data_IF_718798891261
#
_entry.id   IF_718798891261
#
_cell.length_a   1.000
_cell.length_b   1.000
_cell.length_c   1.000
_cell.angle_alpha   90.00
_cell.angle_beta   90.00
_cell.angle_gamma   90.00
#
_symmetry.space_group_name_H-M   'P 1'
#
loop_
_entity.id
_entity.type
_entity.pdbx_description
1 polymer ?
#
# COMPACT_ATOMS: atom_id res chain seq x y z
N UNK A 1 9.19 -8.28 20.71
CA UNK A 1 8.16 -8.02 21.09
C UNK A 1 7.36 -7.25 19.66
N UNK A 2 5.86 -7.82 19.05
CA UNK A 2 5.59 -7.07 18.02
C UNK A 2 4.30 -6.11 18.55
N UNK A 3 4.83 -4.83 17.87
CA UNK A 3 4.40 -3.62 17.95
C UNK A 3 2.89 -3.33 16.70
N UNK A 4 2.22 -3.12 17.66
CA UNK A 4 0.86 -2.60 16.30
C UNK A 4 1.20 -1.29 15.93
N UNK A 5 0.95 -0.67 14.69
CA UNK A 5 1.53 0.33 13.88
C UNK A 5 -0.36 0.70 13.67
N UNK A 6 0.00 2.14 14.13
CA UNK A 6 -1.60 3.12 14.25
C UNK A 6 -1.06 4.39 13.62
N UNK A 7 -1.84 4.74 12.32
CA UNK A 7 -1.39 6.30 11.75
C UNK A 7 -2.71 6.78 11.51
N UNK A 8 -2.96 7.86 11.76
CA UNK A 8 -3.94 9.08 11.15
C UNK A 8 -3.95 9.34 9.38
N UNK A 9 -2.54 8.95 8.80
CA UNK A 9 -2.37 9.28 7.90
C UNK A 9 -2.81 8.24 6.67
N UNK A 10 -3.05 7.05 7.28
CA UNK A 10 -3.38 5.91 6.59
C UNK A 10 -4.93 5.40 6.73
N UNK A 11 -5.67 4.62 5.77
CA UNK A 11 -6.82 4.57 6.36
C UNK A 11 -7.34 3.53 7.62
N UNK A 12 -8.05 3.89 8.44
CA UNK A 12 -8.74 3.16 9.38
C UNK A 12 -8.79 1.81 9.69
N UNK A 13 -8.63 1.40 10.38
CA UNK A 13 -8.99 -0.41 10.52
C UNK A 13 -10.60 -0.84 10.63
N UNK A 14 -11.01 -0.96 9.95
CA UNK A 14 -12.40 -0.92 10.03
C UNK A 14 -12.68 -2.69 10.57
N UNK A 15 -11.95 -3.65 10.01
CA UNK A 15 -12.26 -5.00 10.29
C UNK A 15 -11.70 -5.40 11.33
N UNK A 16 -11.36 -6.74 11.44
CA UNK A 16 -10.66 -7.43 12.58
C UNK A 16 -9.05 -7.30 11.68
N UNK A 17 -8.31 -6.33 11.73
CA UNK A 17 -7.01 -6.46 11.24
C UNK A 17 -6.54 -4.94 12.07
N UNK A 18 -5.34 -4.99 12.04
CA UNK A 18 -4.08 -3.56 11.85
C UNK A 18 -3.62 -3.57 10.71
N UNK A 19 -3.31 -1.72 11.04
CA UNK A 19 -2.72 -1.53 10.07
C UNK A 19 -1.40 -1.99 9.16
N UNK A 20 -0.50 -1.75 10.39
CA UNK A 20 0.93 -3.03 10.33
C UNK A 20 1.43 -3.08 11.57
N UNK A 21 2.50 -4.28 11.23
CA UNK A 21 2.82 -4.61 12.91
C UNK A 21 4.54 -4.59 12.55
N UNK A 22 4.94 -4.13 13.59
CA UNK A 22 6.52 -4.01 13.06
C UNK A 22 6.69 -5.04 14.81
N UNK A 23 7.72 -5.52 14.32
CA UNK A 23 8.11 -7.15 14.58
C UNK A 23 9.68 -6.88 15.08
N UNK A 24 10.53 -5.62 15.18
CA UNK A 24 11.68 -4.95 15.23
C UNK A 24 12.52 -4.91 14.34
N UNK A 25 12.91 -6.10 13.37
CA UNK A 25 13.72 -6.00 12.24
C UNK A 25 12.98 -6.28 11.13
N UNK A 26 11.70 -6.24 11.20
CA UNK A 26 10.84 -6.24 10.15
C UNK A 26 9.16 -5.50 10.16
N UNK A 27 8.76 -4.65 9.29
CA UNK A 27 7.39 -3.95 9.60
C UNK A 27 6.78 -4.80 8.09
N UNK A 28 5.48 -5.22 8.63
CA UNK A 28 4.84 -6.08 7.50
C UNK A 28 3.56 -4.89 7.92
N UNK A 29 2.94 -4.33 6.64
CA UNK A 29 1.97 -3.68 6.32
C UNK A 29 0.69 -4.30 5.79
N UNK A 30 -0.15 -3.66 6.11
CA UNK A 30 -1.69 -4.92 5.84
C UNK A 30 -1.71 -4.32 4.03
N UNK A 31 -2.86 -4.87 3.19
CA UNK A 31 -3.10 -4.55 1.82
C UNK A 31 -3.87 -3.57 1.91
N UNK A 32 -2.90 -2.43 1.68
CA UNK A 32 -3.53 -0.76 1.39
C UNK A 32 -4.47 -0.56 0.41
N UNK A 33 -5.43 -0.17 0.08
CA UNK A 33 -6.41 -0.04 -0.96
C UNK A 33 -6.78 1.36 -1.20
N UNK A 34 -7.10 2.09 -2.25
CA UNK A 34 -7.16 3.58 -2.66
C UNK A 34 -7.47 4.28 -2.00
N UNK A 35 -8.12 4.08 -1.08
CA UNK A 35 -8.75 4.61 -0.20
C UNK A 35 -8.06 6.01 0.32
N UNK A 36 -8.53 7.48 0.31
CA UNK A 36 -7.92 8.43 1.20
C UNK A 36 -8.32 8.51 2.02
N UNK A 37 -7.40 9.11 2.81
CA UNK A 37 -7.17 8.41 4.36
C UNK A 37 -8.17 9.87 5.47
N UNK A 38 -8.17 11.08 4.24
CA UNK A 38 -8.94 12.12 4.98
C UNK A 38 -10.42 12.58 4.58
N UNK A 39 -10.97 12.13 3.37
CA UNK A 39 -11.99 11.69 2.48
C UNK A 39 -12.94 10.62 2.45
N UNK A 40 -12.08 9.61 2.57
CA UNK A 40 -12.36 7.96 2.47
C UNK A 40 -12.91 8.08 1.34
N UNK A 41 -12.84 8.81 0.10
CA UNK A 41 -13.43 8.58 -1.21
C UNK A 41 -12.14 7.66 -2.23
N UNK A 42 -12.17 7.39 -2.70
CA UNK A 42 -11.16 6.56 -4.00
C UNK A 42 -11.62 6.62 -5.60
N UNK A 43 -10.46 7.26 -6.26
CA UNK A 43 -10.24 8.06 -6.87
C UNK A 43 -11.19 7.05 -8.20
N UNK A 44 -11.49 7.37 -9.64
CA UNK A 44 -12.14 6.42 -10.24
C UNK A 44 -10.90 6.06 -11.06
N UNK A 45 -9.76 6.96 -11.56
CA UNK A 45 -8.88 6.80 -12.54
C UNK A 45 -7.73 5.84 -11.88
N UNK A 46 -7.46 4.78 -12.14
CA UNK A 46 -6.49 4.03 -11.62
C UNK A 46 -5.25 4.21 -11.47
N UNK A 47 -4.37 5.15 -12.24
CA UNK A 47 -2.81 5.94 -11.98
C UNK A 47 -3.37 6.85 -10.33
N UNK A 48 -3.98 7.30 -9.89
CA UNK A 48 -4.42 7.71 -9.04
C UNK A 48 -4.67 6.86 -7.76
N UNK A 49 -5.76 5.85 -8.01
CA UNK A 49 -5.43 5.04 -7.23
C UNK A 49 -4.30 4.00 -6.65
N UNK A 50 -3.34 3.51 -7.62
CA UNK A 50 -2.46 3.14 -7.48
C UNK A 50 -1.21 4.09 -6.99
N UNK A 51 -1.09 5.42 -7.01
CA UNK A 51 -0.47 6.23 -6.21
C UNK A 51 -1.38 6.51 -4.45
N UNK A 52 -2.51 6.76 -4.60
CA UNK A 52 -3.20 6.85 -3.22
C UNK A 52 -3.18 5.47 -2.62
N UNK A 53 -2.57 4.27 -2.99
CA UNK A 53 -2.56 3.05 -2.58
C UNK A 53 -0.59 2.85 -2.02
N UNK A 54 -0.30 3.50 -2.95
CA UNK A 54 1.23 3.60 -2.24
C UNK A 54 1.76 4.61 -1.53
N UNK A 55 0.97 5.77 -1.46
CA UNK A 55 0.92 6.69 -0.07
C UNK A 55 0.17 5.96 0.80
N UNK A 56 -0.74 4.86 1.26
CA UNK A 56 -1.08 4.57 2.17
C UNK A 56 0.23 3.57 2.93
N UNK A 57 1.18 2.44 1.98
CA UNK A 57 1.53 1.79 2.64
C UNK A 57 3.00 3.02 2.94
N UNK A 58 3.35 3.84 2.14
CA UNK A 58 4.30 4.96 2.92
C UNK A 58 3.76 5.46 4.23
N UNK A 59 2.49 5.61 4.33
CA UNK A 59 2.54 6.59 5.80
C UNK A 59 2.36 5.49 7.05
N UNK A 60 2.15 4.41 6.67
CA UNK A 60 2.36 3.14 7.76
C UNK A 60 3.54 2.78 8.09
N UNK A 61 4.53 2.64 6.72
CA UNK A 61 6.38 2.87 7.08
C UNK A 61 6.98 3.49 8.02
N UNK A 62 6.59 5.02 7.48
CA UNK A 62 6.81 6.34 7.94
C UNK A 62 6.34 6.40 9.82
N UNK A 63 5.08 5.54 9.80
CA UNK A 63 4.98 5.54 11.33
C UNK A 63 5.18 4.43 12.62
N UNK A 64 6.27 3.93 11.05
CA UNK A 64 7.20 2.60 11.83
C UNK A 64 8.68 3.51 12.26
N UNK A 65 9.03 4.34 11.70
CA UNK A 65 9.85 5.36 11.74
C UNK A 65 11.18 4.83 10.47
N UNK A 66 10.34 4.36 9.58
CA UNK A 66 10.98 3.72 8.00
C UNK A 66 10.98 4.78 7.00
N UNK A 67 11.23 4.40 6.01
CA UNK A 67 11.48 5.00 4.40
C UNK A 67 10.83 4.18 3.24
N UNK A 68 10.32 4.62 2.45
CA UNK A 68 10.30 3.99 1.30
C UNK A 68 11.16 3.32 0.91
N UNK A 69 12.98 3.96 1.20
CA UNK A 69 13.57 3.22 0.79
C UNK A 69 14.18 2.04 1.40
N UNK A 70 13.54 1.70 2.28
CA UNK A 70 13.37 0.35 3.56
C UNK A 70 12.63 -0.41 2.80
N UNK A 71 11.89 -0.17 2.05
CA UNK A 71 10.76 -1.51 1.30
C UNK A 71 11.36 -2.73 0.65
N UNK A 72 11.67 -3.74 1.00
CA UNK A 72 11.98 -4.86 -0.27
C UNK A 72 11.07 -5.57 -0.60
N UNK A 73 10.12 -6.12 0.04
CA UNK A 73 8.91 -6.58 -0.91
C UNK A 73 7.88 -5.88 -1.16
N UNK A 74 7.32 -5.90 -2.38
CA UNK A 74 5.57 -5.77 -2.42
C UNK A 74 5.27 -6.77 -3.52
N UNK A 75 3.68 -7.04 -2.74
CA UNK A 75 2.72 -7.86 -3.70
C UNK A 75 1.31 -6.31 -4.08
N UNK A 76 1.63 -6.65 -5.24
CA UNK A 76 0.28 -5.56 -6.15
C UNK A 76 -1.05 -6.83 -6.37
N UNK A 77 -2.01 -6.45 -6.21
CA UNK A 77 -3.08 -6.75 -6.55
C UNK A 77 -3.84 -6.30 -7.48
N UNK A 78 -3.80 -6.41 -9.22
CA UNK A 78 -4.48 -5.74 -9.76
C UNK A 78 -5.86 -6.33 -10.33
N UNK A 79 -6.89 -5.84 -10.33
CA UNK A 79 -8.24 -5.94 -10.84
C UNK A 79 -7.86 -6.55 -12.61
N UNK A 80 -7.53 -5.31 -13.28
CA UNK A 80 -7.61 -6.01 -14.38
C UNK A 80 -6.00 -5.96 -14.95
N UNK A 81 -5.55 -6.47 -15.32
CA UNK A 81 -3.71 -6.96 -15.84
C UNK A 81 -3.72 -6.03 -17.41
N UNK A 82 -4.62 -5.24 -17.62
CA UNK A 82 -5.07 -3.95 -19.14
C UNK A 82 -4.22 -2.82 -18.23
N UNK A 83 -4.47 -2.43 -17.08
CA UNK A 83 -4.49 -1.58 -16.48
C UNK A 83 -2.79 -1.59 -15.76
N UNK A 84 -2.46 -2.82 -15.44
CA UNK A 84 -0.66 -2.97 -15.06
C UNK A 84 0.38 -1.50 -15.80
N UNK A 85 0.04 -1.29 -17.03
CA UNK A 85 1.18 -0.78 -17.71
C UNK A 85 1.05 0.87 -16.73
N UNK A 86 -0.32 0.83 -16.63
CA UNK A 86 -0.36 2.79 -16.09
C UNK A 86 0.07 2.39 -14.61
N UNK A 87 -0.45 1.23 -13.69
CA UNK A 87 0.00 1.20 -12.52
C UNK A 87 1.42 0.88 -12.58
N UNK A 88 2.15 0.60 -13.50
CA UNK A 88 3.79 0.03 -13.10
C UNK A 88 4.38 1.36 -13.03
N UNK A 89 4.08 2.36 -14.49
CA UNK A 89 4.86 3.65 -14.27
C UNK A 89 4.10 4.57 -13.20
N UNK A 90 3.40 5.06 -12.45
CA UNK A 90 2.85 5.58 -11.04
C UNK A 90 3.78 4.67 -9.73
N UNK A 91 3.62 3.33 -9.78
CA UNK A 91 4.98 2.78 -9.00
C UNK A 91 6.41 2.64 -9.44
N UNK A 92 6.48 3.08 -10.39
CA UNK A 92 7.81 3.69 -10.85
C UNK A 92 8.46 4.90 -10.35
N UNK A 93 7.51 5.90 -10.79
CA UNK A 93 7.52 7.30 -10.58
C UNK A 93 8.11 7.29 -9.02
N UNK A 94 6.70 6.69 -8.17
CA UNK A 94 6.49 6.95 -6.56
C UNK A 94 8.11 6.41 -5.98
N UNK A 95 8.44 5.03 -6.30
CA UNK A 95 10.18 4.85 -6.04
C UNK A 95 11.08 6.15 -5.98
N UNK A 96 11.34 6.11 -7.24
CA UNK A 96 12.13 7.00 -8.15
C UNK A 96 11.92 8.16 -7.40
N UNK A 97 10.60 9.23 -7.12
CA UNK A 97 10.75 10.28 -6.13
C UNK A 97 11.09 10.54 -5.02
N UNK A 98 11.36 9.04 -4.41
CA UNK A 98 11.65 9.05 -3.08
C UNK A 98 13.21 8.38 -3.12
N UNK A 99 13.80 8.56 -4.02
CA UNK A 99 15.14 7.93 -4.65
C UNK A 99 15.62 6.88 -3.21
N UNK A 100 14.82 5.62 -3.74
CA UNK A 100 14.44 4.23 -3.42
C UNK A 100 14.62 3.21 -4.48
N UNK A 101 15.54 2.28 -3.61
CA UNK A 101 15.51 1.22 -4.38
C UNK A 101 14.57 0.53 -5.09
N UNK A 102 14.14 -0.25 -6.25
CA UNK A 102 12.61 -0.65 -6.10
C UNK A 102 12.95 -2.05 -5.28
N UNK A 103 11.74 -2.49 -4.88
CA UNK A 103 11.99 -3.67 -4.38
C UNK A 103 11.53 -4.91 -5.33
N UNK A 104 11.93 -5.97 -4.28
CA UNK A 104 10.88 -7.55 -5.19
C UNK A 104 9.54 -7.09 -4.87
N UNK A 105 9.02 -7.81 -6.26
CA UNK A 105 7.39 -7.96 -6.92
C UNK A 105 7.21 -8.79 -6.90
N UNK A 106 5.71 -8.94 -6.69
CA UNK A 106 4.77 -9.93 -7.07
C UNK A 106 3.53 -9.29 -7.58
N UNK A 107 3.51 -9.33 -8.91
CA UNK A 107 1.68 -9.03 -9.01
C UNK A 107 1.39 -10.35 -9.08
N UNK A 108 0.00 -9.87 -8.88
CA UNK A 108 -0.88 -10.75 -9.70
C UNK A 108 -2.51 -10.60 -9.40
N UNK A 109 -3.42 -11.23 -10.68
CA UNK A 109 -5.22 -11.10 -10.94
C UNK A 109 -6.03 -11.51 -9.80
N UNK A 110 -5.89 -10.65 -8.24
CA UNK A 110 -6.83 -11.38 -7.52
C UNK A 110 -7.34 -10.37 -6.06
N UNK A 111 -7.64 -9.27 -6.73
CA UNK A 111 -8.53 -8.55 -5.16
C UNK A 111 -9.69 -9.85 -4.54
N UNK A 112 -9.28 -10.17 -3.63
CA UNK A 112 -10.72 -10.27 -2.72
C UNK A 112 -11.79 -9.92 -2.45
N UNK A 113 -12.89 -10.46 -3.82
CA UNK A 113 -14.14 -10.00 -3.89
C UNK A 113 -14.88 -10.66 -2.67
N UNK A 114 -14.67 -10.27 -1.13
CA UNK A 114 -15.29 -10.88 0.24
C UNK A 114 -16.79 -10.04 -0.49
N UNK A 115 -17.99 -11.13 -1.62
CA UNK A 115 -19.27 -11.06 -1.85
C UNK A 115 -19.68 -11.54 -0.34
N UNK A 116 -20.41 -10.36 -0.05
CA UNK A 116 -21.05 -10.34 0.91
C UNK A 116 -22.29 -10.78 0.56
N UNK A 117 -22.74 -12.09 0.50
CA UNK A 117 -23.67 -12.72 0.21
C UNK A 117 -24.63 -12.38 1.02
#
# INVERSE_FOLDING_TARGET
>A
MSKTIATENAPAAIGPYVQGVDLGSMVITSGQIPVDPKTGAVAEDVSAQARQSLENVKAIVEAAGLKVGDIVKTTVFVKDLNDFATVNATYEAFFTEHNATFPARSCAWKLPVCRKT
#
